data_IF_724702224438
#
_entry.id   IF_724702224438
#
_cell.length_a   1.000
_cell.length_b   1.000
_cell.length_c   1.000
_cell.angle_alpha   90.00
_cell.angle_beta   90.00
_cell.angle_gamma   90.00
#
_symmetry.space_group_name_H-M   'P 1'
#
loop_
_entity.id
_entity.type
_entity.pdbx_description
1 polymer ?
#
# COMPACT_ATOMS: atom_id res chain seq x y z
N UNK A 1 -25.94 24.73 -70.50
CA UNK A 1 -24.73 24.89 -70.48
C UNK A 1 -24.04 25.94 -69.14
N UNK A 2 -23.26 25.37 -67.82
CA UNK A 2 -23.75 26.33 -66.47
C UNK A 2 -24.19 25.62 -65.72
N UNK A 3 -24.58 25.16 -64.02
CA UNK A 3 -23.30 24.57 -63.99
C UNK A 3 -23.67 24.20 -62.65
N UNK A 4 -23.12 22.75 -62.23
CA UNK A 4 -23.56 22.24 -60.87
C UNK A 4 -22.68 22.44 -59.72
N UNK A 5 -23.53 23.23 -58.40
CA UNK A 5 -22.81 23.54 -57.57
C UNK A 5 -22.95 22.11 -56.22
N UNK A 6 -21.70 21.59 -56.42
CA UNK A 6 -21.28 20.34 -55.47
C UNK A 6 -21.21 20.76 -54.24
N UNK A 7 -22.18 20.15 -53.45
CA UNK A 7 -21.68 20.60 -51.81
C UNK A 7 -20.61 19.91 -51.40
N UNK A 8 -19.90 19.95 -50.90
CA UNK A 8 -18.95 18.65 -50.31
C UNK A 8 -18.97 19.22 -48.55
N UNK A 9 -19.87 18.06 -48.03
CA UNK A 9 -19.25 18.08 -46.64
C UNK A 9 -18.13 17.65 -46.19
N UNK A 10 -17.80 18.69 -45.36
CA UNK A 10 -16.16 18.42 -44.58
C UNK A 10 -16.74 17.34 -43.04
N UNK A 11 -15.92 16.54 -43.47
CA UNK A 11 -15.90 15.24 -42.54
C UNK A 11 -14.93 16.04 -41.60
N UNK A 12 -15.94 16.37 -40.11
CA UNK A 12 -14.87 17.00 -38.96
C UNK A 12 -14.28 15.43 -37.98
N UNK A 13 -13.01 15.54 -38.42
CA UNK A 13 -12.42 14.54 -37.44
C UNK A 13 -12.52 15.08 -36.12
N UNK A 14 -13.07 14.30 -35.35
CA UNK A 14 -13.44 14.49 -33.80
C UNK A 14 -12.02 14.18 -33.07
N UNK A 15 -11.07 14.67 -32.65
CA UNK A 15 -9.72 15.02 -31.91
C UNK A 15 -10.60 14.51 -30.46
N UNK A 16 -10.30 13.27 -30.17
CA UNK A 16 -10.59 12.67 -29.19
C UNK A 16 -9.95 13.33 -28.09
N UNK A 17 -10.36 14.16 -26.75
CA UNK A 17 -9.37 14.74 -25.82
C UNK A 17 -8.44 13.70 -25.33
N UNK A 18 -6.98 14.44 -25.72
CA UNK A 18 -5.68 13.37 -25.18
C UNK A 18 -5.85 12.96 -24.13
N UNK A 19 -6.48 13.70 -22.68
CA UNK A 19 -6.99 13.42 -21.76
C UNK A 19 -7.79 11.73 -21.40
N UNK A 20 -9.02 11.56 -22.51
CA UNK A 20 -10.00 10.34 -22.68
C UNK A 20 -9.40 9.18 -22.97
N UNK A 21 -7.91 9.33 -23.92
CA UNK A 21 -7.01 8.37 -24.70
C UNK A 21 -5.82 7.77 -23.38
N UNK A 22 -5.34 8.57 -22.36
CA UNK A 22 -4.73 8.71 -21.61
C UNK A 22 -5.41 8.10 -20.12
N UNK A 23 -6.99 8.38 -20.03
CA UNK A 23 -7.48 7.80 -18.79
C UNK A 23 -7.73 6.18 -19.49
N UNK A 24 -7.77 5.72 -20.78
CA UNK A 24 -8.39 4.53 -21.20
C UNK A 24 -6.97 3.63 -21.27
N UNK A 25 -5.84 3.70 -21.50
CA UNK A 25 -4.82 3.76 -21.96
C UNK A 25 -4.33 2.61 -20.31
N UNK A 26 -4.40 3.83 -18.98
CA UNK A 26 -4.18 3.76 -17.94
C UNK A 26 -5.46 2.47 -17.73
N UNK A 27 -6.03 2.68 -18.06
CA UNK A 27 -7.91 1.44 -17.26
C UNK A 27 -7.21 0.30 -18.10
N UNK A 28 -6.67 0.03 -19.44
CA UNK A 28 -5.89 -0.87 -20.08
C UNK A 28 -5.00 -2.13 -19.45
N UNK A 29 -3.97 -0.57 -19.12
CA UNK A 29 -2.82 -1.19 -18.36
C UNK A 29 -2.94 -2.12 -17.10
N UNK A 30 -4.30 -1.53 -16.13
CA UNK A 30 -4.73 -2.03 -14.96
C UNK A 30 -5.16 -3.44 -15.17
N UNK A 31 -6.16 -3.39 -16.13
CA UNK A 31 -6.75 -5.16 -16.99
C UNK A 31 -6.08 -5.72 -17.13
N UNK A 32 -4.52 -5.36 -18.07
CA UNK A 32 -3.85 -6.21 -18.33
C UNK A 32 -2.79 -6.78 -16.90
N UNK A 33 -2.75 -5.70 -16.10
CA UNK A 33 -1.49 -6.40 -14.96
C UNK A 33 -2.54 -7.10 -13.83
N UNK A 34 -3.90 -7.15 -13.85
CA UNK A 34 -5.02 -7.97 -13.44
C UNK A 34 -4.95 -9.33 -14.21
N UNK A 35 -4.89 -9.38 -15.57
CA UNK A 35 -4.83 -10.80 -16.00
C UNK A 35 -3.59 -11.60 -16.19
N UNK A 36 -2.48 -10.42 -15.65
CA UNK A 36 -1.26 -11.23 -15.71
C UNK A 36 -0.35 -11.65 -14.60
N UNK A 37 -1.40 -11.28 -13.30
CA UNK A 37 -0.82 -12.07 -12.54
C UNK A 37 -0.46 -13.90 -11.99
N UNK A 38 0.30 -14.11 -11.38
CA UNK A 38 0.32 -15.24 -11.44
C UNK A 38 -0.50 -16.03 -10.24
N UNK A 39 -0.77 -17.23 -10.73
CA UNK A 39 -1.78 -17.76 -9.28
C UNK A 39 -1.30 -17.92 -7.92
N UNK A 40 -2.03 -16.83 -7.75
CA UNK A 40 -1.69 -16.64 -6.08
C UNK A 40 -1.59 -17.79 -5.19
N UNK A 41 -0.53 -18.59 -4.63
CA UNK A 41 -0.67 -19.45 -3.80
C UNK A 41 -1.12 -18.90 -2.00
N UNK A 42 -2.41 -19.25 -1.12
CA UNK A 42 -3.03 -18.87 -0.18
C UNK A 42 -2.32 -19.12 0.88
N UNK A 43 -1.30 -18.01 1.14
CA UNK A 43 -0.49 -18.36 2.81
C UNK A 43 -0.50 -17.21 3.29
N UNK A 44 -0.73 -16.66 4.38
CA UNK A 44 -1.20 -15.64 5.21
C UNK A 44 0.14 -14.14 5.59
N UNK A 45 -0.30 -13.53 4.20
CA UNK A 45 0.17 -11.93 4.21
C UNK A 45 -0.16 -11.13 5.35
N UNK A 46 0.45 -10.56 6.28
CA UNK A 46 0.39 -9.14 7.26
C UNK A 46 -1.23 -9.20 7.29
N UNK A 47 -1.88 -8.69 8.18
CA UNK A 47 -3.03 -8.68 8.44
C UNK A 47 -3.54 -7.54 8.14
N UNK A 48 -2.84 -6.44 8.33
CA UNK A 48 -2.77 -5.57 7.25
C UNK A 48 -2.27 -5.30 6.04
N UNK A 49 -3.38 -3.93 5.25
CA UNK A 49 -2.08 -3.98 4.08
C UNK A 49 -1.24 -2.89 4.54
N UNK A 50 -0.31 -3.01 4.12
CA UNK A 50 1.30 -2.52 4.65
C UNK A 50 1.14 -0.87 4.95
N UNK A 51 0.41 -0.95 3.18
CA UNK A 51 0.24 1.14 3.36
C UNK A 51 -0.67 1.77 4.30
N UNK A 52 -1.11 0.49 4.84
CA UNK A 52 -2.23 1.71 6.31
C UNK A 52 -1.44 2.05 7.87
N UNK A 53 0.25 1.38 7.83
CA UNK A 53 1.00 1.93 8.79
C UNK A 53 1.63 3.16 8.73
N UNK A 54 1.52 3.79 6.86
CA UNK A 54 2.34 4.67 6.84
C UNK A 54 1.45 6.23 6.27
N UNK A 55 0.46 5.70 6.07
CA UNK A 55 -0.53 6.17 5.08
C UNK A 55 -0.70 7.48 5.48
N UNK A 56 -0.70 8.36 4.52
CA UNK A 56 -0.66 9.34 4.50
C UNK A 56 0.46 10.53 5.05
N UNK A 57 1.54 10.06 5.70
CA UNK A 57 2.69 10.64 5.57
C UNK A 57 3.21 10.96 4.54
N UNK A 58 3.31 10.62 3.11
CA UNK A 58 4.19 11.37 2.17
C UNK A 58 3.10 12.03 1.55
N UNK A 59 2.09 12.11 1.69
CA UNK A 59 0.40 13.18 1.55
C UNK A 59 1.07 15.12 2.21
N UNK A 60 0.92 14.48 4.01
CA UNK A 60 1.25 15.02 4.65
C UNK A 60 2.74 16.21 4.10
N UNK A 61 3.40 15.55 4.01
CA UNK A 61 4.24 16.39 3.42
C UNK A 61 4.33 17.34 2.13
N UNK A 62 3.81 16.62 1.01
CA UNK A 62 2.92 17.28 -0.28
C UNK A 62 2.37 18.35 -0.09
N UNK A 63 1.11 17.89 1.37
CA UNK A 63 0.32 19.11 0.96
C UNK A 63 0.58 20.02 2.17
N UNK A 64 1.76 19.74 2.88
CA UNK A 64 1.75 20.67 4.74
C UNK A 64 3.13 21.58 4.38
N UNK A 65 4.01 20.55 3.59
CA UNK A 65 5.12 20.87 3.63
C UNK A 65 6.33 20.29 4.60
N UNK A 66 7.84 20.81 4.29
CA UNK A 66 8.73 20.06 5.29
C UNK A 66 8.09 19.68 6.78
N UNK A 67 7.89 18.10 7.13
CA UNK A 67 7.75 17.97 8.62
C UNK A 67 8.99 18.71 9.51
N UNK A 68 8.35 19.16 10.85
CA UNK A 68 9.34 19.50 12.18
C UNK A 68 10.36 18.59 12.41
N UNK A 69 11.17 19.32 12.84
CA UNK A 69 12.40 18.27 13.74
C UNK A 69 12.10 17.04 13.59
N UNK A 70 10.70 17.11 15.15
CA UNK A 70 9.96 16.31 15.71
C UNK A 70 9.19 16.26 15.72
N UNK A 71 8.53 15.15 15.23
CA UNK A 71 6.79 14.71 15.31
C UNK A 71 7.19 13.30 16.21
N UNK A 72 6.07 13.79 17.43
CA UNK A 72 5.49 12.41 18.24
C UNK A 72 4.01 11.83 17.77
N UNK A 73 3.27 11.43 17.19
CA UNK A 73 1.86 10.68 17.65
C UNK A 73 1.96 10.03 18.96
N UNK A 74 0.76 10.33 19.26
CA UNK A 74 0.54 8.93 20.01
C UNK A 74 -1.23 8.71 20.22
N UNK A 75 -2.02 7.19 20.30
CA UNK A 75 -2.83 6.78 20.01
C UNK A 75 -3.57 5.67 20.21
N UNK A 76 -4.56 5.40 20.07
CA UNK A 76 -5.13 3.76 20.31
C UNK A 76 -5.32 2.96 18.43
N UNK A 77 -4.67 2.39 18.41
CA UNK A 77 -5.10 1.18 16.86
C UNK A 77 -6.02 -0.18 17.36
N UNK A 78 -6.95 -0.13 16.77
CA UNK A 78 -8.04 -1.53 16.31
C UNK A 78 -7.95 -1.70 15.28
N UNK A 79 -8.05 -3.48 14.62
CA UNK A 79 -7.85 -3.51 13.34
C UNK A 79 -8.88 -5.20 13.86
N UNK A 80 -9.43 -5.44 12.68
CA UNK A 80 -9.97 -7.15 13.04
C UNK A 80 -9.21 -7.92 11.79
N UNK A 81 -8.86 -8.77 11.71
CA UNK A 81 -7.67 -9.50 11.32
C UNK A 81 -8.58 -11.37 11.10
N UNK A 82 -8.24 -11.55 9.83
CA UNK A 82 -8.41 -13.29 9.40
C UNK A 82 -7.84 -13.89 10.18
N UNK A 83 -8.08 -14.94 10.46
CA UNK A 83 -7.05 -16.20 11.19
C UNK A 83 -6.08 -16.83 10.13
N UNK A 84 -6.37 -16.51 9.21
CA UNK A 84 -5.65 -17.21 8.33
C UNK A 84 -6.56 -16.70 6.60
N UNK A 85 -5.93 -16.89 5.22
CA UNK A 85 -6.43 -16.24 4.19
C UNK A 85 -7.67 -17.08 3.35
N UNK A 86 -8.56 -16.43 3.46
CA UNK A 86 -10.50 -17.10 2.80
C UNK A 86 -10.66 -17.71 4.08
N UNK A 87 -10.61 -17.69 5.61
CA UNK A 87 -11.43 -18.08 6.56
C UNK A 87 -12.69 -17.12 6.77
N UNK A 88 -13.75 -17.76 6.95
CA UNK A 88 -14.72 -17.22 8.17
C UNK A 88 -14.47 -16.29 9.29
N UNK A 89 -13.67 -16.95 9.94
CA UNK A 89 -13.03 -16.44 11.34
C UNK A 89 -12.42 -15.32 11.66
N UNK A 90 -12.91 -14.06 12.27
CA UNK A 90 -12.05 -13.22 12.38
C UNK A 90 -11.82 -12.91 14.17
N UNK A 91 -10.53 -12.24 14.36
CA UNK A 91 -10.24 -11.99 15.16
C UNK A 91 -9.96 -10.37 15.74
N UNK A 92 -10.39 -9.65 16.52
CA UNK A 92 -9.95 -8.16 16.75
C UNK A 92 -8.64 -8.11 17.35
N UNK A 93 -7.71 -7.40 16.56
CA UNK A 93 -6.30 -6.99 17.60
C UNK A 93 -6.83 -5.18 18.20
N UNK A 94 -6.49 -5.01 19.31
CA UNK A 94 -5.72 -3.38 19.65
C UNK A 94 -5.24 -2.77 20.70
N UNK A 95 -4.30 -1.77 20.46
CA UNK A 95 -3.25 -1.16 21.43
C UNK A 95 -2.92 -0.15 21.10
N UNK A 96 -1.95 0.41 21.42
CA UNK A 96 -1.24 1.68 21.77
C UNK A 96 -0.69 1.60 20.42
N UNK A 97 -1.22 2.81 20.05
CA UNK A 97 -0.52 3.27 18.20
C UNK A 97 0.82 4.93 18.72
N UNK A 98 1.72 4.40 18.49
CA UNK A 98 3.28 5.18 18.27
C UNK A 98 3.81 5.74 17.62
N UNK A 99 4.15 6.58 16.62
CA UNK A 99 4.19 7.22 15.81
C UNK A 99 5.75 8.42 16.05
N UNK A 100 6.66 7.64 15.84
CA UNK A 100 8.29 8.78 16.81
C UNK A 100 8.51 9.12 15.05
N UNK A 101 9.06 10.73 14.60
CA UNK A 101 9.31 10.81 12.98
C UNK A 101 10.51 12.06 13.19
N UNK A 102 11.84 11.75 12.98
CA UNK A 102 12.58 12.60 13.15
C UNK A 102 13.25 13.20 11.74
N UNK A 103 12.85 14.71 11.62
CA UNK A 103 13.07 15.52 10.11
C UNK A 103 13.06 14.59 8.79
N UNK A 104 12.20 13.82 8.98
CA UNK A 104 11.52 12.67 7.60
C UNK A 104 12.85 12.06 7.40
N UNK A 105 13.90 11.43 8.23
CA UNK A 105 14.55 10.90 7.95
C UNK A 105 14.90 9.37 8.55
N UNK A 106 14.39 10.02 9.95
CA UNK A 106 14.43 8.48 10.79
C UNK A 106 12.80 8.39 11.46
N UNK A 107 12.35 6.87 11.48
CA UNK A 107 11.22 6.63 12.22
C UNK A 107 10.95 5.29 13.33
N UNK A 108 10.20 6.06 14.14
CA UNK A 108 9.81 4.40 15.35
C UNK A 108 8.14 4.05 14.95
N UNK A 109 7.64 3.37 14.44
CA UNK A 109 6.73 3.63 14.25
C UNK A 109 6.10 1.66 15.22
N UNK A 110 4.52 1.94 15.71
CA UNK A 110 4.51 0.37 16.25
C UNK A 110 4.01 -0.66 14.79
N UNK A 111 4.01 0.45 13.85
CA UNK A 111 3.21 -0.16 12.70
C UNK A 111 4.28 0.11 11.52
N UNK A 112 5.00 0.71 11.13
CA UNK A 112 5.82 0.56 10.33
C UNK A 112 7.47 -0.38 11.03
N UNK A 113 7.75 -0.11 12.74
CA UNK A 113 9.02 -0.71 13.03
C UNK A 113 9.84 0.38 12.65
N UNK A 114 11.07 0.17 13.19
CA UNK A 114 11.92 1.37 12.93
C UNK A 114 13.21 1.32 11.89
N UNK A 115 12.98 2.74 11.77
CA UNK A 115 13.76 2.82 9.92
C UNK A 115 13.91 4.32 9.50
N UNK A 116 14.83 3.92 8.67
CA UNK A 116 15.30 5.25 7.50
C UNK A 116 15.27 5.37 6.61
N UNK A 117 14.60 6.92 5.90
CA UNK A 117 14.26 7.23 5.14
C UNK A 117 15.64 7.43 4.43
N UNK A 118 16.11 7.09 3.38
CA UNK A 118 17.29 6.91 2.39
C UNK A 118 16.86 8.50 1.52
N UNK A 119 15.36 8.16 0.92
CA UNK A 119 15.22 9.53 -0.16
C UNK A 119 14.38 9.53 0.61
N UNK A 120 14.15 11.23 0.69
CA UNK A 120 13.00 11.94 1.04
C UNK A 120 12.96 13.79 0.40
N UNK A 121 11.88 13.04 -1.09
CA UNK A 121 11.97 14.32 -1.51
C UNK A 121 10.20 14.65 -1.42
N UNK A 122 9.57 15.57 -2.27
CA UNK A 122 8.23 15.75 -2.20
C UNK A 122 7.22 14.94 -2.73
N UNK A 123 7.87 13.99 -3.44
CA UNK A 123 7.05 13.10 -4.01
C UNK A 123 7.12 11.42 -4.09
N UNK A 124 8.97 11.06 -3.57
CA UNK A 124 9.32 10.48 -2.92
C UNK A 124 9.70 10.01 -1.75
N UNK A 125 9.44 8.55 -1.13
CA UNK A 125 10.31 8.43 0.01
C UNK A 125 10.72 6.76 -0.11
N UNK A 126 12.15 6.61 0.21
CA UNK A 126 12.06 5.22 0.08
C UNK A 126 13.31 5.17 0.92
N UNK A 127 13.69 4.13 1.66
CA UNK A 127 14.48 3.68 2.76
C UNK A 127 14.53 2.34 3.33
N UNK A 128 14.67 2.12 4.73
CA UNK A 128 14.88 0.57 5.01
C UNK A 128 14.32 0.84 6.36
N UNK A 129 13.96 -0.13 7.58
CA UNK A 129 13.53 -0.61 8.04
C UNK A 129 13.63 -1.72 8.82
N UNK A 130 13.27 -2.06 10.39
CA UNK A 130 13.37 -3.39 11.28
C UNK A 130 12.41 -2.71 11.50
N UNK A 131 11.25 -4.02 11.31
CA UNK A 131 9.81 -4.42 11.65
C UNK A 131 9.43 -6.08 12.29
N UNK A 132 9.07 -5.91 12.36
CA UNK A 132 8.25 -7.18 13.47
C UNK A 132 7.24 -8.07 13.01
N UNK A 133 7.15 -9.25 12.80
CA UNK A 133 5.99 -10.18 12.41
C UNK A 133 5.15 -11.41 13.74
N UNK A 134 3.90 -11.18 14.43
CA UNK A 134 3.10 -11.31 15.81
C UNK A 134 3.18 -12.64 15.71
N UNK A 135 3.46 -13.39 14.01
CA UNK A 135 3.65 -15.29 13.56
C UNK A 135 1.88 -15.49 14.26
N UNK A 136 1.99 -16.65 13.72
CA UNK A 136 0.80 -17.37 13.82
C UNK A 136 1.17 -18.66 14.87
N UNK A 137 -0.28 -18.24 15.84
CA UNK A 137 -0.85 -18.90 16.63
C UNK A 137 -2.05 -20.21 16.53
N UNK A 138 -1.06 -21.85 16.06
CA UNK A 138 -2.08 -22.97 15.48
C UNK A 138 -3.00 -23.12 16.89
N UNK A 139 -3.40 -22.47 18.05
CA UNK A 139 -4.26 -22.45 19.41
C UNK A 139 -5.14 -22.16 18.96
N UNK A 140 -5.48 -21.14 18.31
CA UNK A 140 -7.08 -20.33 18.25
C UNK A 140 -8.04 -21.31 16.92
N UNK A 141 -7.29 -22.19 16.29
CA UNK A 141 -8.39 -23.07 15.43
C UNK A 141 -7.76 -24.41 15.36
N UNK A 142 -8.00 -25.64 16.60
CA UNK A 142 -7.42 -26.84 16.21
C UNK A 142 -8.02 -27.88 15.30
N UNK A 143 -9.58 -27.40 14.75
CA UNK A 143 -10.10 -28.28 13.83
C UNK A 143 -9.71 -28.31 12.65
N UNK A 144 -9.21 -26.93 12.11
CA UNK A 144 -8.22 -26.38 10.93
C UNK A 144 -6.95 -26.43 10.55
N UNK A 145 -6.21 -26.03 11.95
CA UNK A 145 -4.52 -25.78 11.63
C UNK A 145 -3.98 -27.38 12.37
N UNK A 146 -4.45 -28.42 12.65
CA UNK A 146 -3.44 -29.43 12.54
C UNK A 146 -2.82 -30.02 12.10
N UNK A 147 -1.69 -30.02 12.65
CA UNK A 147 -0.51 -30.68 11.82
C UNK A 147 0.35 -29.17 10.82
N UNK A 148 -0.22 -28.09 11.01
CA UNK A 148 0.81 -26.73 10.03
C UNK A 148 1.68 -26.37 11.23
N UNK A 149 1.40 -26.38 12.30
CA UNK A 149 2.66 -25.73 13.30
C UNK A 149 2.23 -24.57 13.83
N UNK A 150 3.09 -23.87 14.82
CA UNK A 150 3.35 -22.59 15.29
C UNK A 150 4.42 -21.68 14.65
N UNK A 151 3.83 -20.53 13.72
CA UNK A 151 4.85 -19.59 13.39
C UNK A 151 5.39 -18.57 14.80
N UNK A 152 6.48 -18.59 15.33
CA UNK A 152 6.85 -17.94 16.39
C UNK A 152 7.03 -15.93 15.97
N UNK A 153 7.11 -15.55 16.90
CA UNK A 153 7.75 -14.18 16.35
C UNK A 153 8.60 -13.97 15.47
N UNK A 154 8.53 -13.37 14.09
CA UNK A 154 9.55 -12.88 13.63
C UNK A 154 10.48 -11.60 13.66
N UNK A 155 11.24 -11.64 13.42
CA UNK A 155 12.17 -10.36 13.07
C UNK A 155 12.39 -9.35 11.02
N UNK A 156 11.50 -9.18 10.56
CA UNK A 156 11.67 -8.09 9.13
C UNK A 156 12.31 -7.34 8.91
N UNK A 157 13.71 -7.60 8.18
CA UNK A 157 13.96 -6.31 7.17
C UNK A 157 13.35 -6.14 6.20
N UNK A 158 12.92 -4.98 5.96
CA UNK A 158 12.34 -4.04 4.98
C UNK A 158 12.68 -3.06 4.54
N UNK A 159 12.77 -3.10 3.16
CA UNK A 159 13.02 -2.35 1.78
C UNK A 159 12.08 -1.35 1.55
N UNK A 160 11.92 -0.26 1.00
CA UNK A 160 10.57 0.23 0.79
C UNK A 160 10.56 1.49 -0.32
N UNK A 161 9.99 1.73 -0.92
CA UNK A 161 9.24 2.72 -1.47
C UNK A 161 8.23 3.27 -2.10
N UNK A 162 8.20 4.66 -2.11
CA UNK A 162 6.73 5.51 -2.09
C UNK A 162 7.38 6.21 -3.14
N UNK A 163 5.72 6.72 -4.21
CA UNK A 163 5.78 8.19 -4.69
C UNK A 163 4.48 8.38 -4.97
N UNK A 164 4.45 9.27 -4.73
CA UNK A 164 3.20 10.21 -4.62
C UNK A 164 2.94 10.99 -6.23
N UNK A 165 2.17 10.63 -6.30
CA UNK A 165 1.78 11.32 -8.24
C UNK A 165 1.54 12.54 -8.28
N UNK A 166 0.60 13.44 -7.68
CA UNK A 166 1.02 15.12 -7.84
C UNK A 166 -0.08 15.42 -6.42
N UNK A 167 -0.17 16.69 -6.04
CA UNK A 167 -1.60 17.13 -5.61
C UNK A 167 -2.97 17.25 -6.17
N UNK A 168 -2.94 17.47 -7.50
CA UNK A 168 -4.31 17.48 -7.94
C UNK A 168 -4.99 15.84 -7.69
N UNK A 169 -3.82 14.89 -8.19
CA UNK A 169 -4.38 13.78 -8.39
C UNK A 169 -3.51 12.82 -6.79
N UNK A 170 -3.69 12.56 -5.98
CA UNK A 170 -3.01 12.24 -4.35
C UNK A 170 -3.28 11.02 -4.32
N UNK A 171 -2.40 10.28 -5.42
CA UNK A 171 -2.33 8.63 -5.28
C UNK A 171 -1.16 8.61 -5.06
N UNK A 172 -0.84 7.59 -4.12
CA UNK A 172 0.47 7.11 -3.18
C UNK A 172 0.66 5.37 -3.89
N UNK A 173 1.40 5.16 -4.87
CA UNK A 173 2.02 4.07 -5.03
C UNK A 173 3.13 3.55 -4.43
N UNK A 174 3.35 2.23 -4.17
CA UNK A 174 4.15 1.95 -2.89
C UNK A 174 4.11 0.06 -3.02
N UNK A 175 5.78 0.24 -2.85
CA UNK A 175 6.53 -0.90 -2.97
C UNK A 175 7.33 -1.40 -1.89
N UNK A 176 7.01 -2.82 -1.57
CA UNK A 176 8.17 -3.20 -0.49
C UNK A 176 8.65 -4.72 -0.41
N UNK A 177 10.00 -4.87 -0.43
CA UNK A 177 9.88 -6.56 -0.52
C UNK A 177 10.70 -6.13 1.54
N UNK A 178 10.62 -7.56 1.78
CA UNK A 178 10.61 -7.55 3.41
C UNK A 178 11.30 -8.98 3.29
N UNK A 179 12.17 -9.23 4.23
CA UNK A 179 13.08 -11.02 4.30
C UNK A 179 12.55 -11.02 6.14
N UNK A 180 12.12 -12.20 6.19
CA UNK A 180 12.27 -12.55 7.55
C UNK A 180 13.50 -13.47 8.36
N UNK A 181 13.39 -13.10 9.34
CA UNK A 181 14.30 -14.05 9.84
C UNK A 181 13.06 -14.82 11.47
N UNK A 182 13.79 -16.05 12.11
CA UNK A 182 13.38 -16.72 13.27
C UNK A 182 11.98 -17.62 12.90
N UNK A 183 10.85 -17.32 13.21
CA UNK A 183 9.60 -17.81 12.94
C UNK A 183 9.10 -18.42 11.73
N UNK A 184 9.74 -17.33 10.69
CA UNK A 184 9.59 -18.03 9.37
C UNK A 184 11.13 -17.36 8.57
N UNK A 185 11.42 -17.66 7.22
CA UNK A 185 12.72 -17.44 6.44
C UNK A 185 12.44 -17.14 4.98
N UNK A 186 11.44 -16.58 4.98
CA UNK A 186 10.99 -16.42 3.41
C UNK A 186 11.19 -14.64 2.97
N UNK A 187 10.99 -14.68 1.93
CA UNK A 187 10.86 -12.95 1.20
C UNK A 187 9.02 -13.11 1.22
N UNK A 188 8.74 -11.54 1.43
CA UNK A 188 8.05 -10.97 1.06
C UNK A 188 7.67 -9.73 0.08
N UNK A 189 7.09 -9.57 -0.70
CA UNK A 189 6.93 -8.51 -1.74
C UNK A 189 5.39 -7.52 -1.44
N UNK A 190 5.32 -6.51 -1.20
CA UNK A 190 4.30 -5.83 -1.58
C UNK A 190 4.22 -4.69 -2.57
N UNK A 191 2.95 -4.80 -3.79
CA UNK A 191 3.16 -4.04 -3.73
C UNK A 191 1.20 -2.88 -4.11
N UNK A 192 0.95 -2.10 -3.95
CA UNK A 192 -0.13 -1.03 -3.00
C UNK A 192 -0.35 0.21 -4.00
N UNK A 193 -1.27 0.69 -3.85
CA UNK A 193 -1.44 2.00 -4.07
C UNK A 193 -3.01 2.56 -3.46
N UNK A 194 -2.79 3.75 -3.13
CA UNK A 194 -4.05 4.49 -2.27
C UNK A 194 -4.51 6.10 -2.32
N UNK A 195 -4.93 6.29 -1.95
CA UNK A 195 -5.62 7.74 -2.12
C UNK A 195 -6.40 8.32 -1.13
N UNK A 196 -6.40 9.46 -0.73
CA UNK A 196 -7.46 9.98 0.24
C UNK A 196 -8.46 9.85 -0.70
N UNK A 197 -10.20 9.83 0.71
CA UNK A 197 -11.46 9.78 -0.35
C UNK A 197 -11.93 11.17 -0.41
N UNK A 198 -13.18 11.43 -1.30
CA UNK A 198 -13.40 12.72 -0.64
C UNK A 198 -14.42 12.69 0.66
N UNK A 199 -14.48 13.90 0.98
CA UNK A 199 -14.51 14.44 2.33
C UNK A 199 -13.90 14.26 3.77
N UNK A 200 -12.30 14.07 3.15
CA UNK A 200 -10.97 14.03 3.96
C UNK A 200 -11.21 15.73 4.55
N UNK A 201 -10.67 16.32 5.40
CA UNK A 201 -10.54 17.31 5.73
C UNK A 201 -9.10 17.47 7.43
N UNK A 202 -8.90 18.12 7.52
CA UNK A 202 -7.70 18.45 8.90
C UNK A 202 -8.23 17.74 10.10
N UNK A 203 -9.48 17.45 10.11
CA UNK A 203 -9.83 16.68 11.36
C UNK A 203 -10.03 15.28 10.90
N UNK A 204 -9.95 14.74 9.96
CA UNK A 204 -10.73 13.39 9.61
C UNK A 204 -10.21 13.38 7.59
N UNK A 205 -9.21 11.97 7.95
CA UNK A 205 -8.89 11.37 6.55
C UNK A 205 -8.85 9.93 6.61
N UNK A 206 -9.63 9.96 5.48
CA UNK A 206 -9.83 8.50 4.92
C UNK A 206 -9.45 7.60 3.22
N UNK A 207 -9.01 6.59 3.31
CA UNK A 207 -7.80 6.41 2.20
C UNK A 207 -8.49 5.12 1.95
N UNK A 208 -8.87 4.39 0.74
CA UNK A 208 -9.00 3.33 -0.01
C UNK A 208 -7.88 3.35 -1.02
N UNK A 209 -7.14 1.86 -1.15
CA UNK A 209 -6.43 1.76 -2.04
C UNK A 209 -6.89 0.13 -2.31
N UNK A 210 -6.04 -0.79 -3.24
CA UNK A 210 -5.68 -2.12 -3.65
C UNK A 210 -4.76 -2.14 -2.80
N UNK A 211 -4.00 -3.33 -2.63
CA UNK A 211 -2.65 -4.13 -2.35
C UNK A 211 -2.56 -5.38 -2.78
N UNK A 212 -1.36 -5.41 -3.31
CA UNK A 212 -1.28 -7.28 -3.41
C UNK A 212 0.08 -7.41 -2.52
N UNK A 213 0.11 -8.87 -2.17
CA UNK A 213 1.37 -9.29 -1.47
C UNK A 213 1.68 -10.58 -2.24
N UNK A 214 2.86 -10.56 -2.29
CA UNK A 214 3.75 -11.77 -2.92
C UNK A 214 4.39 -12.26 -1.74
N UNK A 215 4.81 -13.89 -2.02
CA UNK A 215 5.34 -14.59 -1.09
C UNK A 215 6.52 -15.50 -1.58
N UNK A 216 7.35 -15.92 -1.31
CA UNK A 216 8.39 -17.15 -1.64
C UNK A 216 8.08 -18.34 -0.88
N UNK A 217 8.26 -19.79 -1.89
CA UNK A 217 8.21 -20.73 -0.77
C UNK A 217 8.83 -21.32 0.38
N UNK A 218 9.63 -20.14 0.83
CA UNK A 218 10.52 -20.44 2.02
C UNK A 218 9.57 -19.27 3.42
N UNK A 219 8.27 -19.12 3.07
CA UNK A 219 7.51 -18.40 3.55
C UNK A 219 6.76 -19.33 4.37
#
# INVERSE_FOLDING_TARGET
MSTNSDYQAGVAHGRYPRALILWLATAMFALVALLAAPRAHAQTPAPLAEWQYSVGVPLEKLFEGPPPDWTVRLGMAARISPYYDGTGNYYPLAGPAIDIRYRDQGFLSTGEGLGWNIVHSDHWRAGIALTYDFGRREKHDHDHLAGLGNIGMAVESKLFAEYVVSKEFPLVIRANARRQFGGANGWLGDLGAYMPLPGSSDKFAWFAGPTMTVADSAY
#
